data_IF_519195329880
#
_entry.id   IF_519195329880
#
_cell.length_a   1.000
_cell.length_b   1.000
_cell.length_c   1.000
_cell.angle_alpha   90.00
_cell.angle_beta   90.00
_cell.angle_gamma   90.00
#
_symmetry.space_group_name_H-M   'P 1'
#
loop_
_entity.id
_entity.type
_entity.pdbx_description
1 polymer ?
#
# COMPACT_ATOMS: atom_id res chain seq x y z
N UNK A 1 5.56 4.27 -33.20
CA UNK A 1 6.73 4.54 -32.37
C UNK A 1 5.46 5.41 -31.44
N UNK A 2 4.60 4.95 -30.92
CA UNK A 2 3.92 5.87 -29.98
C UNK A 2 4.35 6.94 -28.98
N UNK A 3 4.35 7.69 -29.28
CA UNK A 3 4.30 8.21 -27.77
C UNK A 3 3.17 8.54 -27.31
N UNK A 4 3.66 7.75 -26.25
CA UNK A 4 2.36 7.85 -25.13
C UNK A 4 2.16 9.13 -24.07
N UNK A 5 1.43 10.30 -24.17
CA UNK A 5 0.85 11.08 -23.84
C UNK A 5 1.59 11.32 -22.21
N UNK A 6 2.97 12.00 -21.90
CA UNK A 6 2.71 11.89 -20.60
C UNK A 6 1.99 12.66 -19.57
N UNK A 7 1.00 11.58 -18.54
CA UNK A 7 0.06 11.73 -17.82
C UNK A 7 0.79 12.53 -16.60
N UNK A 8 0.82 13.90 -16.59
CA UNK A 8 1.20 14.61 -15.13
C UNK A 8 0.83 16.10 -14.90
N UNK A 9 0.82 16.37 -13.70
CA UNK A 9 -0.42 17.63 -13.18
C UNK A 9 0.51 18.88 -13.56
N UNK A 10 -0.63 19.16 -14.58
CA UNK A 10 0.31 20.20 -14.83
C UNK A 10 -0.37 21.49 -14.15
N UNK A 11 0.29 22.97 -14.83
CA UNK A 11 -0.02 23.95 -13.60
C UNK A 11 -0.80 24.53 -13.99
N UNK A 12 -1.98 24.33 -14.62
CA UNK A 12 -3.45 24.64 -14.53
C UNK A 12 -4.51 23.63 -13.40
N UNK A 13 -3.66 22.66 -13.08
CA UNK A 13 -3.80 21.18 -11.88
C UNK A 13 -3.90 21.86 -10.41
N UNK A 14 -2.93 22.73 -10.60
CA UNK A 14 -2.47 23.16 -9.21
C UNK A 14 -3.87 23.66 -8.50
N UNK A 15 -4.44 24.50 -9.02
CA UNK A 15 -5.72 25.33 -8.51
C UNK A 15 -6.74 23.80 -8.33
N UNK A 16 -6.74 22.96 -7.26
CA UNK A 16 -7.46 21.96 -6.76
C UNK A 16 -8.49 22.10 -6.87
N UNK A 17 -9.46 20.77 -7.17
CA UNK A 17 -10.85 21.46 -7.09
C UNK A 17 -11.47 21.43 -6.05
N UNK A 18 -12.68 22.81 -6.06
CA UNK A 18 -12.72 23.22 -5.34
C UNK A 18 -14.33 22.46 -4.02
N UNK A 19 -14.69 21.35 -4.28
CA UNK A 19 -14.99 20.06 -3.84
C UNK A 19 -14.58 19.14 -3.16
N UNK A 20 -14.74 18.84 -2.14
CA UNK A 20 -13.51 17.87 -1.41
C UNK A 20 -14.04 16.45 -2.30
N UNK A 21 -12.55 15.99 -2.27
CA UNK A 21 -12.93 14.31 -2.28
C UNK A 21 -12.62 13.27 -1.49
N UNK A 22 -14.48 12.92 -1.91
CA UNK A 22 -14.53 11.60 -0.22
C UNK A 22 -14.38 10.40 -1.18
N UNK A 23 -13.81 10.04 -2.10
CA UNK A 23 -13.20 8.94 -2.71
C UNK A 23 -12.31 8.22 -2.00
N UNK A 24 -12.04 7.12 -1.74
CA UNK A 24 -11.07 6.78 -1.61
C UNK A 24 -9.69 6.65 -2.28
N UNK A 25 -8.67 7.26 -2.47
CA UNK A 25 -7.60 7.02 -2.62
C UNK A 25 -6.77 5.25 -3.32
N UNK A 26 -7.09 4.78 -4.36
CA UNK A 26 -6.67 3.66 -4.50
C UNK A 26 -5.78 2.98 -5.55
N UNK A 27 -5.01 2.37 -5.62
CA UNK A 27 -3.39 2.33 -6.70
C UNK A 27 -3.55 0.94 -7.22
N UNK A 28 -2.94 0.96 -8.13
CA UNK A 28 -2.03 -0.43 -8.35
C UNK A 28 -0.59 -0.16 -8.50
N UNK A 29 0.44 -1.14 -8.02
CA UNK A 29 1.63 -0.95 -7.68
C UNK A 29 2.60 -2.37 -7.89
N UNK A 30 4.36 -2.26 -8.04
CA UNK A 30 4.52 -3.60 -7.96
C UNK A 30 4.55 -3.82 -6.77
N UNK A 31 4.78 -4.93 -5.89
CA UNK A 31 5.05 -5.47 -4.47
C UNK A 31 5.77 -6.59 -4.75
N UNK A 32 7.11 -6.43 -4.13
CA UNK A 32 7.60 -7.99 -4.44
C UNK A 32 7.89 -8.50 -6.09
N UNK A 33 7.76 -8.01 -7.31
CA UNK A 33 7.90 -7.90 -8.50
C UNK A 33 6.33 -8.72 -8.84
N UNK A 34 5.42 -8.61 -8.03
CA UNK A 34 3.71 -8.78 -8.29
C UNK A 34 3.28 -7.11 -8.86
N UNK A 35 1.80 -7.25 -9.82
CA UNK A 35 1.69 -6.44 -9.67
C UNK A 35 -0.22 -6.47 -9.08
N UNK A 36 0.26 -5.63 -7.66
CA UNK A 36 -0.60 -5.50 -6.36
C UNK A 36 -1.81 -4.46 -7.01
N UNK A 37 -3.08 -4.59 -7.40
CA UNK A 37 -4.12 -3.91 -7.38
C UNK A 37 -5.12 -3.96 -6.05
N UNK A 38 -5.70 -2.33 -6.30
CA UNK A 38 -6.00 -2.50 -4.85
C UNK A 38 -5.33 -1.98 -3.57
N UNK A 39 -4.37 -1.41 -3.47
CA UNK A 39 -3.85 -0.60 -2.69
C UNK A 39 -4.33 0.55 -1.97
N UNK A 40 -5.28 0.62 -0.69
CA UNK A 40 -5.44 1.99 -0.27
C UNK A 40 -4.48 2.95 0.26
N UNK A 41 -4.53 4.35 -0.01
CA UNK A 41 -3.84 5.01 0.40
C UNK A 41 -4.53 5.86 1.69
N UNK A 42 -4.30 4.96 2.98
CA UNK A 42 -4.69 5.94 4.17
C UNK A 42 -3.83 6.65 5.09
N UNK A 43 -3.69 8.17 5.14
CA UNK A 43 -3.26 8.88 6.06
C UNK A 43 -3.71 8.44 7.59
N UNK A 44 -4.98 7.87 7.78
CA UNK A 44 -5.18 7.32 8.93
C UNK A 44 -4.44 6.95 9.77
N UNK A 45 -4.04 5.46 9.09
CA UNK A 45 -3.43 4.71 9.43
C UNK A 45 -2.04 4.32 10.07
N UNK A 46 -1.71 3.89 11.15
CA UNK A 46 0.02 4.10 11.86
C UNK A 46 0.90 3.17 11.31
N UNK A 47 0.14 2.28 10.28
CA UNK A 47 0.71 0.94 9.81
C UNK A 47 0.99 0.60 8.37
N UNK A 48 1.87 0.28 7.90
CA UNK A 48 1.70 -0.60 6.29
C UNK A 48 0.79 -1.58 6.81
N UNK A 49 0.31 -2.17 5.78
CA UNK A 49 -0.84 -3.57 5.86
C UNK A 49 -0.34 -4.04 4.86
N UNK A 50 -0.28 -5.37 4.83
CA UNK A 50 -0.36 -6.37 3.59
C UNK A 50 -1.37 -7.41 4.19
N UNK A 51 -2.65 -7.93 3.67
CA UNK A 51 -3.69 -8.57 4.03
C UNK A 51 -3.32 -9.65 3.69
N UNK A 52 -3.63 -10.91 4.32
CA UNK A 52 -2.89 -12.26 4.14
C UNK A 52 -3.13 -12.78 3.25
N UNK A 53 -4.52 -12.88 2.89
CA UNK A 53 -5.33 -13.22 1.49
C UNK A 53 -4.10 -13.00 0.36
N UNK A 54 -3.82 -11.51 0.52
CA UNK A 54 -2.83 -10.72 -0.79
C UNK A 54 -1.16 -11.67 -0.64
N UNK A 55 -0.74 -11.83 0.49
CA UNK A 55 0.44 -11.89 0.97
C UNK A 55 0.39 -13.80 0.35
N UNK A 56 -0.59 -14.80 0.82
CA UNK A 56 -0.36 -16.42 0.43
C UNK A 56 -0.84 -16.21 -1.46
N UNK A 57 -1.58 -15.24 -2.03
CA UNK A 57 -1.51 -15.06 -3.46
C UNK A 57 -0.06 -14.80 -4.27
N UNK A 58 0.60 -13.96 -3.14
CA UNK A 58 2.32 -13.75 -3.60
C UNK A 58 3.28 -14.72 -3.59
N UNK A 59 2.66 -16.08 -2.81
CA UNK A 59 3.31 -17.33 -3.34
C UNK A 59 5.23 -16.79 -2.65
N UNK A 60 5.15 -16.06 -1.63
CA UNK A 60 6.65 -15.46 -1.87
C UNK A 60 7.91 -16.58 -0.96
N UNK A 61 7.56 -17.79 -0.89
CA UNK A 61 8.21 -19.05 -0.56
C UNK A 61 8.36 -18.56 1.12
N UNK A 62 9.30 -19.21 1.55
CA UNK A 62 10.07 -19.44 2.64
C UNK A 62 10.49 -17.78 3.19
N UNK A 63 9.70 -16.82 3.00
CA UNK A 63 10.06 -15.11 3.84
C UNK A 63 9.74 -15.48 5.31
N UNK A 64 10.68 -15.57 6.00
CA UNK A 64 10.44 -15.37 7.56
C UNK A 64 10.06 -14.02 8.10
N UNK A 65 9.12 -14.24 8.77
CA UNK A 65 8.78 -12.88 9.43
C UNK A 65 9.03 -12.72 10.63
N UNK A 66 9.51 -11.20 10.69
CA UNK A 66 10.09 -10.76 11.74
C UNK A 66 8.93 -11.21 13.10
N UNK A 67 9.26 -11.35 14.25
CA UNK A 67 8.55 -11.22 15.25
C UNK A 67 7.64 -10.29 15.75
N UNK A 68 6.38 -9.61 15.69
CA UNK A 68 5.68 -8.63 15.97
C UNK A 68 4.47 -8.87 17.32
N UNK A 69 5.03 -8.56 18.94
CA UNK A 69 3.93 -8.79 19.82
C UNK A 69 3.31 -7.11 20.14
N UNK A 70 2.65 -6.53 19.28
CA UNK A 70 1.79 -5.69 18.81
C UNK A 70 0.45 -5.71 18.46
N UNK A 71 -0.46 -5.80 18.87
CA UNK A 71 -1.79 -6.03 18.43
C UNK A 71 -2.20 -4.77 17.38
N UNK A 72 -2.64 -4.73 16.77
CA UNK A 72 -3.33 -3.56 15.91
C UNK A 72 -4.80 -3.44 16.67
N UNK A 73 -5.16 -1.87 17.31
CA UNK A 73 -6.32 -1.30 17.71
C UNK A 73 -7.49 -0.51 16.13
N UNK A 74 -8.21 -1.29 16.36
CA UNK A 74 -9.38 -0.59 14.89
C UNK A 74 -10.22 0.49 15.72
N UNK A 75 -11.01 1.22 14.73
CA UNK A 75 -11.50 2.00 15.28
C UNK A 75 -13.21 1.72 16.29
N UNK A 76 -13.44 0.52 15.71
CA UNK A 76 -14.01 -0.38 16.72
C UNK A 76 -14.30 -1.00 17.58
N UNK A 77 -12.74 -1.07 18.21
CA UNK A 77 -12.24 -1.55 19.12
C UNK A 77 -12.03 -3.22 19.14
N UNK A 78 -11.79 -3.57 17.31
CA UNK A 78 -11.45 -4.71 16.81
C UNK A 78 -10.22 -4.67 17.24
N UNK A 79 -9.50 -5.87 17.99
CA UNK A 79 -7.81 -6.54 18.03
C UNK A 79 -7.66 -7.45 17.12
N UNK A 80 -6.84 -6.94 16.24
CA UNK A 80 -6.80 -7.80 14.95
C UNK A 80 -4.74 -8.04 15.76
N UNK A 81 -4.33 -9.80 15.99
CA UNK A 81 -3.03 -9.83 15.93
C UNK A 81 -2.27 -10.07 14.62
N UNK A 82 -1.06 -9.25 14.34
CA UNK A 82 -0.44 -9.66 12.78
C UNK A 82 -0.04 -11.38 12.88
N UNK A 83 0.11 -11.84 12.01
CA UNK A 83 1.45 -13.12 11.49
C UNK A 83 2.61 -12.77 11.57
N UNK A 84 2.81 -11.27 11.76
CA UNK A 84 4.13 -10.95 12.07
C UNK A 84 4.46 -9.91 11.09
N UNK A 85 5.72 -9.09 11.27
CA UNK A 85 6.05 -7.87 10.18
C UNK A 85 7.36 -8.69 8.70
N UNK A 86 6.89 -8.05 7.48
CA UNK A 86 7.64 -8.48 6.56
C UNK A 86 8.54 -7.49 5.52
N UNK A 87 9.14 -7.28 5.30
CA UNK A 87 9.98 -6.29 4.55
C UNK A 87 9.82 -6.61 3.11
N UNK A 88 8.94 -5.41 2.60
CA UNK A 88 8.93 -6.22 0.82
C UNK A 88 9.29 -4.47 0.01
N UNK A 89 9.98 -4.77 -0.86
CA UNK A 89 10.20 -3.86 -2.26
C UNK A 89 9.00 -3.41 -2.44
N UNK A 90 8.21 -1.99 -2.55
CA UNK A 90 7.14 -1.47 -3.40
C UNK A 90 7.98 -0.31 -4.58
N UNK A 91 7.60 -1.09 -6.21
CA UNK A 91 7.71 0.19 -6.76
C UNK A 91 6.77 1.12 -7.32
N UNK A 92 7.02 2.51 -7.64
CA UNK A 92 5.47 3.52 -7.54
C UNK A 92 6.33 4.02 -8.72
N UNK A 93 5.05 4.64 -9.86
CA UNK A 93 5.42 5.30 -10.91
C UNK A 93 5.62 4.73 -12.41
N UNK A 94 6.23 5.47 -13.34
CA UNK A 94 5.48 5.19 -14.71
C UNK A 94 6.87 4.95 -15.55
N UNK A 95 7.23 4.22 -16.44
CA UNK A 95 8.09 4.03 -17.45
C UNK A 95 9.76 5.02 -16.42
N UNK A 96 9.88 5.72 -17.10
CA UNK A 96 11.08 6.18 -16.51
C UNK A 96 11.28 6.89 -14.95
N UNK A 97 10.12 7.11 -14.52
CA UNK A 97 10.42 7.65 -13.03
C UNK A 97 10.36 7.08 -12.00
N UNK A 98 10.53 5.99 -12.21
CA UNK A 98 9.95 4.98 -10.89
C UNK A 98 10.86 4.94 -10.02
N UNK A 99 10.36 4.68 -8.53
CA UNK A 99 11.02 4.95 -7.40
C UNK A 99 10.45 3.77 -6.28
N UNK A 100 11.44 2.85 -6.34
CA UNK A 100 11.60 1.33 -5.37
C UNK A 100 12.22 1.42 -3.60
N UNK A 101 10.93 1.77 -3.01
CA UNK A 101 11.35 1.65 -1.74
C UNK A 101 11.07 0.14 -1.22
N UNK A 102 12.15 -0.48 0.00
CA UNK A 102 11.36 -0.92 0.95
C UNK A 102 10.76 -1.07 2.09
N UNK A 103 9.66 -1.63 1.97
CA UNK A 103 8.60 -1.22 3.20
C UNK A 103 8.56 -1.89 4.18
N UNK A 104 7.69 -1.63 5.48
CA UNK A 104 7.72 -2.83 6.25
C UNK A 104 6.24 -3.25 6.30
N UNK A 105 5.61 -4.24 6.57
CA UNK A 105 4.31 -4.64 6.62
C UNK A 105 3.66 -5.03 7.53
N UNK A 106 3.03 -5.28 8.17
CA UNK A 106 2.52 -6.03 8.88
C UNK A 106 1.43 -6.88 8.49
N UNK A 107 1.57 -8.29 8.43
CA UNK A 107 0.33 -9.21 7.95
C UNK A 107 -0.44 -9.63 8.73
N UNK A 108 -1.76 -9.54 7.91
CA UNK A 108 -3.05 -9.48 9.05
C UNK A 108 -3.96 -10.75 8.24
N UNK A 109 -4.49 -11.36 9.01
CA UNK A 109 -5.35 -12.48 8.30
C UNK A 109 -6.99 -11.79 9.23
N UNK A 110 -7.40 -10.46 8.09
CA UNK A 110 -9.07 -10.04 8.44
C UNK A 110 -9.41 -10.23 7.05
N UNK A 111 -10.44 -10.67 6.43
CA UNK A 111 -11.16 -9.80 5.18
C UNK A 111 -11.24 -9.08 5.23
N UNK A 112 -10.55 -8.15 4.04
CA UNK A 112 -10.71 -7.18 3.35
C UNK A 112 -10.83 -6.86 1.85
N UNK A 113 -11.58 -5.91 1.26
CA UNK A 113 -11.88 -5.04 0.00
C UNK A 113 -9.95 -4.97 -0.84
N UNK A 114 -9.23 -4.98 0.46
CA UNK A 114 -7.97 -4.28 -0.13
C UNK A 114 -6.71 -5.57 -0.17
N UNK A 115 -6.14 -5.17 -0.73
CA UNK A 115 -5.01 -6.37 -0.56
C UNK A 115 -3.85 -5.65 0.53
N UNK A 116 -3.50 -4.00 0.14
CA UNK A 116 -2.61 -3.44 1.12
C UNK A 116 -3.23 -2.03 1.62
N UNK A 117 -3.02 -1.94 2.85
CA UNK A 117 -3.45 -0.52 3.14
C UNK A 117 -1.55 0.28 2.68
N UNK A 118 -1.23 1.55 2.45
CA UNK A 118 -0.46 2.36 2.97
C UNK A 118 -0.55 3.43 3.28
N UNK A 119 -0.21 3.49 4.67
CA UNK A 119 -0.05 4.33 5.94
C UNK A 119 0.97 5.58 6.06
N UNK A 120 0.63 6.48 7.33
CA UNK A 120 2.03 6.99 7.66
C UNK A 120 3.18 6.64 7.54
N UNK A 121 3.77 5.42 7.69
CA UNK A 121 5.08 5.40 7.38
C UNK A 121 5.72 5.20 5.80
N UNK A 122 4.47 4.88 5.40
CA UNK A 122 4.99 5.21 3.85
C UNK A 122 4.71 6.43 3.44
N UNK A 123 3.60 6.98 3.95
CA UNK A 123 3.26 8.38 2.96
C UNK A 123 4.08 9.72 3.57
N UNK A 124 4.69 9.74 4.74
CA UNK A 124 5.52 10.65 5.48
C UNK A 124 7.05 10.75 5.07
N UNK A 125 7.62 10.15 4.28
CA UNK A 125 8.83 9.34 3.71
C UNK A 125 9.50 10.38 2.79
#
# INVERSE_FOLDING_TARGET
>A
MEDTSLIQFGRAERSGPRTFHNDALVITAILANYEVGRIFIDSGSSVDILFGKAYDQMQLGDVSFEKVNTSLYGFVGEVVHPRGMISLPLTLGARTTQKTCVLKFLVVDVPSAYNVILGRPTLTV
#
